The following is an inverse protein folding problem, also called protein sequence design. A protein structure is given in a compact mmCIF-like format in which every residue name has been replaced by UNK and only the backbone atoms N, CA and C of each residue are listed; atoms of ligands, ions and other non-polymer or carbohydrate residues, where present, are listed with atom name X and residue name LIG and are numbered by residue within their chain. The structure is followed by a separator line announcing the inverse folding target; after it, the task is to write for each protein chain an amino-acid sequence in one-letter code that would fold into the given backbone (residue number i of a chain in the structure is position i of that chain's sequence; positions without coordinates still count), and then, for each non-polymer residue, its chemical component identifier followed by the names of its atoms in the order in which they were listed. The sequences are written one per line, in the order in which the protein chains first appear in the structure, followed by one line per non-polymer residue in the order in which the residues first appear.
data_IF_906779380594
#
_entry.id   IF_906779380594
#
_cell.length_a   1.000
_cell.length_b   1.000
_cell.length_c   1.000
_cell.angle_alpha   90.00
_cell.angle_beta   90.00
_cell.angle_gamma   90.00
#
_symmetry.space_group_name_H-M   'P 1'
#
loop_
_entity.id
_entity.type
_entity.pdbx_description
1 polymer ?
#
# COMPACT_ATOMS: atom_id res chain seq x y z
N UNK A 1 -12.62 2.06 2.78
CA UNK A 1 -12.74 1.92 1.41
C UNK A 1 -11.58 0.79 0.55
N UNK A 2 -11.58 -0.05 -0.64
CA UNK A 2 -10.64 -0.86 -0.89
C UNK A 2 -10.77 -0.15 -2.21
N UNK A 3 -9.32 -0.77 -2.85
CA UNK A 3 -8.58 -0.51 -4.25
C UNK A 3 -7.97 -1.28 -4.96
N UNK A 4 -8.65 -2.03 -5.68
CA UNK A 4 -7.65 -3.76 -6.43
C UNK A 4 -6.81 -2.37 -7.36
N UNK A 5 -5.44 -3.57 -7.48
CA UNK A 5 -4.77 -3.29 -8.62
C UNK A 5 -3.88 -4.87 -9.31
N UNK A 6 -3.41 -4.87 -10.78
CA UNK A 6 -2.47 -5.72 -10.56
C UNK A 6 -1.42 -5.03 -10.89
N UNK A 7 -0.27 -5.68 -10.30
CA UNK A 7 0.94 -5.58 -10.52
C UNK A 7 1.62 -6.40 -10.84
N UNK A 8 3.33 -6.39 -11.63
CA UNK A 8 4.25 -7.55 -12.24
C UNK A 8 5.14 -7.61 -11.10
N UNK A 9 5.29 -9.15 -10.04
CA UNK A 9 6.01 -9.40 -9.38
C UNK A 9 6.84 -10.70 -10.50
N UNK A 10 8.28 -10.28 -10.32
CA UNK A 10 9.30 -11.69 -10.82
C UNK A 10 8.35 -12.07 -12.52
N UNK A 11 8.05 -11.03 -13.20
CA UNK A 11 7.28 -11.49 -14.41
C UNK A 11 5.89 -11.97 -14.69
N UNK A 12 5.33 -12.15 -13.70
CA UNK A 12 4.42 -13.18 -13.04
C UNK A 12 2.85 -11.60 -12.67
N UNK A 13 2.01 -10.96 -13.24
CA UNK A 13 1.15 -10.40 -12.92
C UNK A 13 0.80 -11.09 -11.81
N UNK A 14 0.57 -10.33 -10.77
CA UNK A 14 -0.45 -10.69 -9.20
C UNK A 14 -1.35 -9.64 -9.22
N UNK A 15 -2.50 -10.00 -8.78
CA UNK A 15 -3.59 -9.25 -8.31
C UNK A 15 -3.74 -9.12 -6.74
N UNK A 16 -3.62 -7.49 -6.84
CA UNK A 16 -3.43 -7.29 -4.56
C UNK A 16 -4.45 -6.49 -4.72
N UNK A 17 -4.66 -5.77 -3.54
CA UNK A 17 -5.80 -4.68 -3.05
C UNK A 17 -5.18 -3.66 -1.96
N UNK A 18 -5.96 -2.50 -2.31
CA UNK A 18 -4.95 -1.72 -1.04
C UNK A 18 -6.35 -0.87 -0.13
N UNK A 19 -6.06 -1.20 1.54
CA UNK A 19 -6.96 -0.32 1.96
C UNK A 19 -6.83 0.21 3.02
N UNK A 20 -7.47 1.52 3.58
CA UNK A 20 -7.15 2.16 5.04
C UNK A 20 -7.56 0.93 6.07
N UNK A 21 -6.33 1.34 6.94
CA UNK A 21 -6.74 0.36 8.06
C UNK A 21 -7.93 0.99 9.08
N UNK A 22 -8.86 0.00 9.46
CA UNK A 22 -9.91 0.36 9.94
C UNK A 22 -9.81 0.91 11.74
N UNK A 23 -8.76 1.14 12.09
CA UNK A 23 -8.48 1.33 13.60
C UNK A 23 -8.28 2.79 13.28
N UNK A 24 -8.44 3.88 12.74
CA UNK A 24 -8.67 5.27 12.91
C UNK A 24 -6.97 5.80 12.57
N UNK A 25 -5.84 4.80 12.22
CA UNK A 25 -4.64 4.97 11.59
C UNK A 25 -4.76 5.28 10.13
N UNK A 26 -3.99 6.48 9.87
CA UNK A 26 -3.48 7.05 8.62
C UNK A 26 -2.92 6.21 8.08
N UNK A 27 -2.91 4.56 7.94
CA UNK A 27 -2.32 3.43 7.50
C UNK A 27 -3.02 2.91 5.93
N UNK A 28 -2.41 2.65 5.19
CA UNK A 28 -2.37 2.16 3.86
C UNK A 28 -2.12 0.30 3.93
N UNK A 29 -3.12 -0.66 4.18
CA UNK A 29 -2.58 -1.95 4.28
C UNK A 29 -2.78 -1.93 2.54
N UNK A 30 -1.77 -3.11 2.08
CA UNK A 30 -1.52 -3.62 0.57
C UNK A 30 -1.69 -4.95 0.84
N UNK A 31 -2.15 -5.63 0.53
CA UNK A 31 -2.61 -7.53 0.80
C UNK A 31 -2.62 -7.96 -1.00
N UNK A 32 -2.65 -9.47 -0.63
CA UNK A 32 -3.13 -10.14 -1.90
C UNK A 32 -4.76 -10.10 -1.91
N UNK A 33 -4.63 -10.19 -3.11
CA UNK A 33 -6.53 -9.94 -3.31
C UNK A 33 -7.11 -11.29 -3.02
N UNK A 34 -6.68 -12.51 -3.87
CA UNK A 34 -7.36 -13.86 -3.14
C UNK A 34 -7.33 -14.12 -1.80
N UNK A 35 -6.36 -13.90 -0.42
CA UNK A 35 -6.27 -14.60 0.90
C UNK A 35 -6.71 -13.25 1.36
N UNK A 36 -5.91 -11.85 1.11
CA UNK A 36 -6.16 -10.79 1.93
C UNK A 36 -4.87 -11.23 3.45
N UNK A 37 -4.14 -11.81 2.53
CA UNK A 37 -2.57 -11.66 3.18
C UNK A 37 -2.06 -10.25 3.02
N UNK A 38 -1.78 -9.77 3.94
CA UNK A 38 -0.91 -8.06 4.15
C UNK A 38 0.36 -8.52 4.21
N UNK A 39 0.97 -7.31 2.96
CA UNK A 39 2.19 -7.80 2.58
C UNK A 39 3.06 -5.91 2.74
N UNK A 40 2.72 -5.22 2.69
CA UNK A 40 2.99 -3.51 3.02
C UNK A 40 2.02 -2.91 4.10
N UNK A 41 2.59 -1.86 4.83
CA UNK A 41 2.29 -1.28 5.71
C UNK A 41 2.86 -0.18 5.07
N UNK A 42 1.64 0.91 4.77
CA UNK A 42 2.35 2.71 4.93
C UNK A 42 1.55 3.33 5.44
N UNK A 43 2.46 4.23 6.30
CA UNK A 43 1.82 5.12 7.30
C UNK A 43 2.27 6.35 6.71
N UNK A 44 0.72 7.21 6.77
CA UNK A 44 0.60 8.73 6.29
C UNK A 44 -0.02 9.43 7.56
N UNK A 45 0.62 9.00 9.17
CA UNK A 45 1.18 9.76 9.93
C UNK A 45 1.47 11.16 10.23
N UNK A 46 2.89 10.90 9.60
CA UNK A 46 3.51 11.74 9.46
C UNK A 46 3.55 12.88 8.39
N UNK A 47 2.75 12.80 7.39
CA UNK A 47 2.52 13.60 6.66
C UNK A 47 2.15 15.09 6.84
N UNK A 48 2.86 16.17 6.51
CA UNK A 48 2.77 17.41 7.09
C UNK A 48 1.88 18.13 5.49
N UNK A 49 1.74 19.83 5.69
CA UNK A 49 1.63 20.82 4.76
C UNK A 49 1.12 20.20 3.32
N UNK A 50 1.20 20.73 2.70
CA UNK A 50 0.59 20.36 1.12
C UNK A 50 0.72 19.28 0.32
N UNK A 51 1.37 18.17 1.10
CA UNK A 51 1.32 16.42 0.92
C UNK A 51 0.00 16.29 1.80
N UNK A 52 -0.17 16.46 3.26
CA UNK A 52 -1.02 15.94 3.61
C UNK A 52 -2.47 16.56 2.54
N UNK A 53 -2.52 17.78 2.38
CA UNK A 53 -3.75 18.33 1.91
C UNK A 53 -4.23 17.66 0.25
N UNK A 54 -2.88 17.64 -0.31
CA UNK A 54 -3.12 16.47 -1.20
C UNK A 54 -3.53 15.31 -0.80
N UNK A 55 -3.03 14.95 -0.30
CA UNK A 55 -3.42 13.52 0.30
C UNK A 55 -4.60 13.32 1.03
N UNK A 56 -5.70 14.08 1.11
CA UNK A 56 -6.76 14.27 2.02
C UNK A 56 -7.86 13.51 1.82
N UNK A 57 -7.81 13.30 0.34
CA UNK A 57 -8.82 12.17 -0.25
C UNK A 57 -8.27 10.43 0.19
N UNK A 58 -9.08 9.74 0.73
CA UNK A 58 -9.16 8.32 0.56
C UNK A 58 -8.31 7.85 -0.34
N UNK A 59 -9.00 7.96 -1.48
CA UNK A 59 -8.50 7.38 -2.85
C UNK A 59 -7.37 7.99 -3.29
N UNK A 60 -6.73 9.03 -3.05
CA UNK A 60 -5.67 9.81 -3.56
C UNK A 60 -4.68 9.14 -2.70
N UNK A 61 -4.63 9.12 -1.50
CA UNK A 61 -3.66 8.71 -0.10
C UNK A 61 -3.40 7.17 -0.68
N UNK A 62 -4.30 6.19 -0.81
CA UNK A 62 -4.21 4.66 -1.17
C UNK A 62 -3.91 4.47 -2.93
N UNK A 63 -3.79 5.38 -4.07
CA UNK A 63 -3.21 5.53 -4.89
C UNK A 63 -1.62 5.87 -5.05
N UNK A 64 -1.61 6.84 -3.68
CA UNK A 64 -0.19 7.45 -3.92
C UNK A 64 0.53 6.09 -2.70
N UNK A 65 -0.16 5.42 -1.96
CA UNK A 65 0.41 4.62 -1.26
C UNK A 65 1.19 3.29 -2.30
N UNK A 66 0.14 2.91 -3.26
CA UNK A 66 0.17 1.52 -4.14
C UNK A 66 1.60 1.96 -5.04
N UNK A 67 1.70 3.06 -5.93
CA UNK A 67 2.15 4.08 -6.55
C UNK A 67 4.00 3.88 -5.66
N UNK A 68 4.11 4.13 -4.39
CA UNK A 68 5.18 4.07 -4.06
C UNK A 68 5.14 2.74 -3.43
N UNK A 69 4.85 2.03 -3.00
CA UNK A 69 4.74 0.22 -2.98
C UNK A 69 5.56 -0.25 -4.23
N UNK A 70 5.50 0.29 -5.45
CA UNK A 70 5.51 -0.50 -6.56
C UNK A 70 7.55 0.23 -7.12
N UNK A 71 6.97 1.26 -6.80
CA UNK A 71 8.94 2.21 -7.04
C UNK A 71 9.74 1.85 -6.08
N UNK A 72 9.58 1.63 -4.71
CA UNK A 72 10.75 0.97 -4.34
C UNK A 72 10.32 -0.55 -3.89
N UNK A 73 9.74 -1.36 -4.30
CA UNK A 73 9.92 -2.71 -4.55
C UNK A 73 9.02 -3.49 -3.33
N UNK A 74 8.82 -2.63 -3.03
CA UNK A 74 8.44 -3.32 -1.54
C UNK A 74 7.15 -4.61 -1.82
N UNK A 75 6.42 -4.83 -2.63
CA UNK A 75 5.57 -6.23 -3.20
C UNK A 75 6.53 -7.12 -3.18
N UNK A 76 7.55 -7.22 -4.23
CA UNK A 76 8.40 -8.07 -4.16
C UNK A 76 9.17 -8.38 -3.42
N UNK A 77 10.08 -7.66 -2.40
CA UNK A 77 10.80 -7.98 -0.95
C UNK A 77 9.31 -8.13 -0.35
N UNK A 78 8.48 -7.65 0.30
CA UNK A 78 6.97 -9.03 1.02
C UNK A 78 7.12 -10.61 0.94
N UNK A 79 7.25 -10.41 -0.82
CA UNK A 79 7.08 -11.65 -1.35
C UNK A 79 8.32 -12.98 -1.33
N UNK A 80 9.39 -12.01 -1.07
CA UNK A 80 10.53 -12.41 -1.65
C UNK A 80 10.94 -13.22 -0.14
N UNK A 81 10.57 -12.83 0.69
CA UNK A 81 11.34 -12.28 2.43
C UNK A 81 9.91 -13.17 3.36
N UNK A 82 8.96 -13.01 2.88
CA UNK A 82 7.48 -13.66 3.86
C UNK A 82 7.10 -12.72 4.78
N UNK A 83 8.19 -11.55 5.01
CA UNK A 83 7.87 -10.48 6.06
C UNK A 83 7.62 -9.00 5.57
N UNK A 84 6.42 -9.06 6.54
CA UNK A 84 5.89 -7.61 6.22
C UNK A 84 6.80 -6.12 6.06
N UNK A 85 6.35 -5.74 5.01
CA UNK A 85 7.06 -4.56 4.52
C UNK A 85 6.48 -2.88 5.46
N UNK A 86 6.91 -2.19 6.38
CA UNK A 86 6.14 -1.06 7.00
C UNK A 86 7.64 -0.09 6.55
N UNK A 87 6.71 0.77 5.91
CA UNK A 87 7.59 2.31 6.07
C UNK A 87 6.42 3.36 5.96
N UNK A 88 7.00 4.84 6.25
CA UNK A 88 6.35 5.94 5.98
C UNK A 88 6.23 6.20 4.67
N UNK A 89 4.83 6.71 4.38
CA UNK A 89 4.38 7.60 3.02
C UNK A 89 5.18 8.90 2.66
#
# INVERSE_FOLDING_TARGET
MIQNFDFNVGGKTGQFCASLAEDGTRRVLISTADTATTLVILDATGLLGALKAELEEPAQLIAHAIRKAQDDGLIERALSTGAIQETSL
#
